data_IF_023791521777
#
_entry.id   IF_023791521777
#
_cell.length_a   1.000
_cell.length_b   1.000
_cell.length_c   1.000
_cell.angle_alpha   90.00
_cell.angle_beta   90.00
_cell.angle_gamma   90.00
#
_symmetry.space_group_name_H-M   'P 1'
#
loop_
_entity.id
_entity.type
_entity.pdbx_description
1 polymer ?
#
# COMPACT_ATOMS: atom_id res chain seq x y z
N UNK A 1 -30.17 6.45 -28.82
CA UNK A 1 -28.78 5.91 -28.96
C UNK A 1 -28.99 4.97 -29.94
N UNK A 2 -28.29 5.49 -31.79
CA UNK A 2 -28.62 4.93 -33.24
C UNK A 2 -27.37 4.17 -32.88
N UNK A 3 -27.57 3.18 -34.18
CA UNK A 3 -26.68 2.11 -34.29
C UNK A 3 -25.59 2.44 -34.84
N UNK A 4 -25.24 3.39 -35.78
CA UNK A 4 -23.75 4.22 -35.49
C UNK A 4 -22.86 4.47 -34.73
N UNK A 5 -23.74 5.55 -33.46
CA UNK A 5 -23.07 5.10 -32.33
C UNK A 5 -22.60 3.95 -31.53
N UNK A 6 -23.59 3.34 -31.10
CA UNK A 6 -23.15 2.25 -30.34
C UNK A 6 -21.91 1.31 -31.30
N UNK A 7 -22.21 0.86 -33.08
CA UNK A 7 -21.57 -0.12 -33.31
C UNK A 7 -20.22 0.96 -33.79
N UNK A 8 -20.14 2.57 -34.06
CA UNK A 8 -19.29 2.40 -34.75
C UNK A 8 -18.21 3.44 -33.99
N UNK A 9 -18.56 4.59 -33.24
CA UNK A 9 -17.85 5.47 -32.41
C UNK A 9 -17.59 4.77 -31.13
N UNK A 10 -18.46 4.58 -29.87
CA UNK A 10 -18.06 3.67 -29.53
C UNK A 10 -17.27 2.77 -29.13
N UNK A 11 -17.66 1.66 -30.06
CA UNK A 11 -16.74 0.62 -30.16
C UNK A 11 -14.79 1.26 -30.59
N UNK A 12 -14.69 2.10 -31.45
CA UNK A 12 -13.70 3.02 -31.73
C UNK A 12 -13.08 3.39 -30.25
N UNK A 13 -13.87 4.04 -29.48
CA UNK A 13 -13.52 4.59 -27.92
C UNK A 13 -13.08 3.13 -27.28
N UNK A 14 -13.96 2.35 -27.07
CA UNK A 14 -14.00 1.14 -26.64
C UNK A 14 -12.05 0.52 -26.60
N UNK A 15 -11.87 0.78 -28.55
CA UNK A 15 -10.46 0.17 -28.62
C UNK A 15 -9.13 1.03 -28.53
N UNK A 16 -9.64 2.10 -28.57
CA UNK A 16 -8.46 3.32 -28.04
C UNK A 16 -8.30 3.23 -26.65
N UNK A 17 -9.14 2.87 -25.91
CA UNK A 17 -9.02 2.68 -24.28
C UNK A 17 -8.17 1.48 -23.89
N UNK A 18 -8.66 0.55 -25.24
CA UNK A 18 -7.67 -1.15 -24.66
C UNK A 18 -5.95 -1.19 -25.64
N UNK A 19 -5.92 0.33 -26.14
CA UNK A 19 -5.03 0.22 -26.98
C UNK A 19 -4.14 1.35 -25.70
N UNK A 20 -4.88 1.97 -24.97
CA UNK A 20 -3.82 3.01 -23.89
C UNK A 20 -3.55 2.58 -22.92
N UNK A 21 -4.17 1.20 -22.44
CA UNK A 21 -4.42 0.55 -21.05
C UNK A 21 -2.96 -0.14 -21.31
N UNK A 22 -1.74 0.55 -20.54
CA UNK A 22 -0.75 0.30 -20.66
C UNK A 22 -0.54 -0.51 -19.12
N UNK A 23 -1.83 -0.46 -18.44
CA UNK A 23 -1.77 -1.29 -16.77
C UNK A 23 -1.77 -2.84 -17.14
N UNK A 24 -1.56 -3.74 -16.13
CA UNK A 24 -1.52 -4.76 -16.12
C UNK A 24 -3.37 -5.44 -15.46
N UNK A 25 -4.25 -4.32 -15.71
CA UNK A 25 -5.63 -4.44 -15.28
C UNK A 25 -6.59 -4.55 -16.65
N UNK A 26 -6.94 -5.85 -17.06
CA UNK A 26 -7.99 -6.02 -18.25
C UNK A 26 -8.98 -5.19 -18.05
N UNK A 27 -9.79 -4.31 -18.67
CA UNK A 27 -10.96 -3.65 -19.01
C UNK A 27 -11.96 -4.95 -20.08
N UNK A 28 -12.50 -6.02 -19.38
CA UNK A 28 -13.21 -7.15 -19.98
C UNK A 28 -14.36 -6.82 -20.05
N UNK A 29 -15.37 -6.12 -19.25
CA UNK A 29 -16.54 -5.75 -19.08
C UNK A 29 -17.28 -4.77 -18.39
N UNK A 30 -16.50 -3.96 -17.44
CA UNK A 30 -16.65 -3.14 -16.60
C UNK A 30 -15.69 -2.07 -16.34
N UNK A 31 -15.29 -0.86 -16.47
CA UNK A 31 -14.47 0.23 -16.40
C UNK A 31 -14.82 -0.30 -14.62
N UNK A 32 -15.91 0.39 -14.37
CA UNK A 32 -15.93 0.87 -12.63
C UNK A 32 -15.34 -0.33 -12.25
N UNK A 33 -15.14 -1.85 -12.43
CA UNK A 33 -15.39 -3.22 -11.66
C UNK A 33 -13.55 -2.76 -12.22
N UNK A 34 -12.90 -2.63 -12.98
CA UNK A 34 -11.56 -2.35 -13.14
C UNK A 34 -11.10 -1.72 -12.29
N UNK A 35 -11.09 -0.76 -11.98
CA UNK A 35 -11.22 0.80 -11.36
C UNK A 35 -10.95 0.57 -9.76
N UNK A 36 -12.07 -0.27 -9.55
CA UNK A 36 -12.60 -0.72 -8.06
C UNK A 36 -11.18 -1.53 -7.86
N UNK A 37 -11.21 -2.14 -8.43
CA UNK A 37 -10.23 -3.47 -7.88
C UNK A 37 -8.93 -2.76 -8.15
N UNK A 38 -8.39 -2.27 -8.74
CA UNK A 38 -6.64 -1.42 -8.95
C UNK A 38 -6.47 -0.61 -7.78
N UNK A 39 -7.60 -0.04 -7.67
CA UNK A 39 -7.38 0.79 -6.50
C UNK A 39 -7.73 0.10 -5.16
N UNK A 40 -8.58 -0.92 -5.14
CA UNK A 40 -8.66 -1.82 -3.82
C UNK A 40 -7.10 -2.57 -3.35
N UNK A 41 -6.59 -2.90 -4.66
CA UNK A 41 -5.06 -3.31 -4.50
C UNK A 41 -4.28 -2.33 -4.10
N UNK A 42 -4.08 -1.45 -4.06
CA UNK A 42 -3.50 -0.05 -4.54
C UNK A 42 -3.65 0.04 -2.39
N UNK A 43 -4.69 0.26 -1.90
CA UNK A 43 -5.42 0.33 -0.67
C UNK A 43 -4.32 -0.52 0.09
N UNK A 44 -4.71 -1.95 -0.26
CA UNK A 44 -4.01 -3.10 0.44
C UNK A 44 -2.74 -2.30 0.63
N UNK A 45 -1.87 -2.52 -0.44
CA UNK A 45 -0.56 -2.43 -0.25
C UNK A 45 -0.25 -0.99 0.68
N UNK A 46 -0.92 -0.20 0.68
CA UNK A 46 -0.78 1.35 0.92
C UNK A 46 -0.69 1.15 2.51
N UNK A 47 -2.03 0.01 2.84
CA UNK A 47 -2.64 -0.35 4.23
C UNK A 47 -1.40 -0.97 5.02
N UNK A 48 -0.78 -1.90 3.93
CA UNK A 48 0.02 -3.18 4.54
C UNK A 48 1.26 -2.32 5.15
N UNK A 49 1.96 -1.69 4.08
CA UNK A 49 3.51 -0.45 3.97
C UNK A 49 3.39 0.14 5.36
N UNK A 50 2.18 0.90 5.50
CA UNK A 50 1.88 1.95 6.88
C UNK A 50 1.56 1.25 8.02
N UNK A 51 1.53 0.05 8.06
CA UNK A 51 1.51 -0.64 9.37
C UNK A 51 2.54 -1.27 9.73
N UNK A 52 3.47 -1.92 8.86
CA UNK A 52 4.87 -2.13 8.83
C UNK A 52 5.69 -1.08 9.53
N UNK A 53 5.70 0.24 8.63
CA UNK A 53 5.84 1.78 9.12
C UNK A 53 5.78 2.16 10.38
N UNK A 54 5.09 2.31 10.74
CA UNK A 54 3.93 2.32 12.12
C UNK A 54 5.05 1.43 13.55
N UNK A 55 4.99 0.08 13.08
CA UNK A 55 5.71 -0.68 13.55
C UNK A 55 6.84 -0.41 14.04
N UNK A 56 7.63 -0.40 12.82
CA UNK A 56 9.57 -0.17 12.61
C UNK A 56 9.65 1.14 13.54
N UNK A 57 8.73 2.26 13.65
CA UNK A 57 9.05 3.90 13.96
C UNK A 57 9.04 3.75 15.85
N UNK A 58 8.15 3.13 15.82
CA UNK A 58 7.95 2.57 17.70
C UNK A 58 9.28 1.69 18.12
N UNK A 59 9.52 0.65 17.35
CA UNK A 59 10.90 -0.11 17.50
C UNK A 59 11.88 0.70 17.72
N UNK A 60 12.52 2.04 16.39
CA UNK A 60 13.02 2.35 16.65
C UNK A 60 13.23 3.55 18.34
N UNK A 61 12.09 3.76 18.51
CA UNK A 61 12.46 4.33 20.30
C UNK A 61 12.59 3.11 21.08
N UNK A 62 12.13 1.96 20.97
CA UNK A 62 12.84 0.50 22.13
C UNK A 62 14.26 0.40 21.90
N UNK A 63 14.83 0.44 20.39
CA UNK A 63 15.82 0.23 20.40
C UNK A 63 16.68 1.31 21.18
N UNK A 64 16.48 2.75 20.84
CA UNK A 64 16.74 4.11 21.80
C UNK A 64 16.86 3.70 22.88
N UNK A 65 15.55 3.21 23.51
CA UNK A 65 15.71 3.34 24.74
C UNK A 65 16.83 1.62 25.46
N UNK A 66 16.78 0.73 24.21
CA UNK A 66 17.75 -0.43 25.27
C UNK A 66 19.34 0.21 24.91
N UNK A 67 19.66 0.95 24.13
CA UNK A 67 20.76 2.10 24.01
C UNK A 67 21.16 2.32 25.67
N UNK A 68 19.91 3.17 26.14
CA UNK A 68 20.45 4.27 27.12
C UNK A 68 20.28 3.06 28.44
N UNK A 69 19.91 1.67 28.46
CA UNK A 69 19.60 1.31 29.46
C UNK A 69 21.80 0.81 29.70
N UNK A 70 22.04 0.15 28.21
CA UNK A 70 23.40 -0.74 28.13
C UNK A 70 24.37 0.74 28.34
N UNK A 71 24.00 2.44 28.50
CA UNK A 71 24.98 3.30 28.80
C UNK A 71 24.54 3.90 30.03
N UNK A 72 24.02 3.33 30.70
CA UNK A 72 23.18 3.97 31.87
C UNK A 72 22.68 5.35 32.10
N UNK A 73 22.54 5.63 31.03
CA UNK A 73 21.78 6.83 30.61
C UNK A 73 20.58 6.91 30.60
N UNK A 74 19.29 5.99 31.20
CA UNK A 74 18.09 6.01 31.60
C UNK A 74 17.13 7.50 32.01
N UNK A 75 16.21 7.83 30.67
CA UNK A 75 15.64 9.05 31.27
C UNK A 75 14.26 8.76 32.53
N UNK A 76 14.49 9.14 33.89
CA UNK A 76 13.07 8.30 34.87
C UNK A 76 11.88 8.97 34.44
N UNK A 77 10.83 7.92 34.41
CA UNK A 77 9.62 7.70 34.10
C UNK A 77 9.03 8.23 35.26
N UNK A 78 8.34 9.15 35.33
CA UNK A 78 7.59 9.57 37.00
C UNK A 78 5.99 8.72 37.03
N UNK A 79 5.46 8.16 35.88
CA UNK A 79 4.57 7.98 36.19
C UNK A 79 4.94 5.79 36.53
N UNK A 80 6.03 5.22 36.32
CA UNK A 80 6.71 4.01 36.95
C UNK A 80 7.15 3.83 37.84
N UNK A 81 6.14 3.47 38.84
CA UNK A 81 6.59 3.54 39.95
C UNK A 81 6.94 1.77 40.14
N UNK A 82 7.10 0.65 39.77
CA UNK A 82 7.59 -0.52 39.88
C UNK A 82 8.47 -0.92 38.45
N UNK A 83 9.29 -1.35 38.67
CA UNK A 83 10.14 -2.18 37.38
C UNK A 83 9.30 -3.75 37.22
N UNK A 84 9.28 -3.61 35.90
CA UNK A 84 8.73 -4.84 35.85
C UNK A 84 10.19 -6.18 35.73
N UNK A 85 9.98 -7.71 36.54
CA UNK A 85 10.72 -8.42 36.02
C UNK A 85 11.96 -8.90 35.25
N UNK A 86 11.81 -8.19 34.27
CA UNK A 86 12.92 -8.44 32.92
C UNK A 86 14.51 -7.22 33.17
N UNK A 87 15.24 -7.95 32.70
CA UNK A 87 16.68 -7.01 32.66
C UNK A 87 16.53 -6.03 32.47
N UNK A 88 16.37 -5.66 31.37
CA UNK A 88 15.94 -4.14 31.42
C UNK A 88 14.22 -3.92 31.03
N UNK A 89 13.70 -3.42 31.77
CA UNK A 89 12.64 -2.71 32.33
C UNK A 89 12.39 -1.60 31.55
N UNK A 90 11.78 -1.30 30.02
CA UNK A 90 11.57 -0.45 29.12
C UNK A 90 11.11 0.67 29.20
N UNK A 91 10.26 0.50 29.90
CA UNK A 91 9.05 1.25 30.57
C UNK A 91 10.03 2.46 31.88
N UNK A 92 10.83 1.94 32.45
CA UNK A 92 11.76 3.10 33.26
C UNK A 92 12.07 4.15 32.69
N UNK A 93 12.64 3.85 31.52
CA UNK A 93 12.43 4.87 30.38
C UNK A 93 11.51 6.03 29.72
N UNK A 94 11.66 7.18 30.51
CA UNK A 94 10.50 8.26 29.63
C UNK A 94 10.16 8.60 28.08
N UNK A 95 11.12 8.06 27.59
CA UNK A 95 10.72 7.85 25.86
C UNK A 95 9.70 6.80 25.50
N UNK A 96 10.23 5.64 26.16
CA UNK A 96 9.40 4.83 25.95
C UNK A 96 7.15 5.22 25.68
N UNK A 97 7.27 6.18 26.23
CA UNK A 97 5.69 6.08 26.09
C UNK A 97 5.80 7.02 24.18
N UNK A 98 6.77 7.31 23.38
CA UNK A 98 6.45 7.44 21.94
C UNK A 98 6.52 6.23 21.21
N UNK A 99 6.58 5.17 22.25
CA UNK A 99 6.75 3.95 21.13
C UNK A 99 5.20 3.36 21.14
N UNK A 100 4.35 4.07 20.45
CA UNK A 100 2.89 4.32 20.84
C UNK A 100 2.28 3.09 20.39
N UNK A 101 2.96 1.99 19.60
CA UNK A 101 2.55 0.16 19.15
C UNK A 101 2.92 -0.24 20.29
N UNK A 102 3.97 -0.06 21.59
CA UNK A 102 4.15 -1.36 22.29
C UNK A 102 3.91 -0.50 23.59
N UNK A 103 2.73 -1.24 24.22
CA UNK A 103 1.96 -1.06 25.21
C UNK A 103 2.69 -1.47 26.37
N UNK A 104 2.57 -1.48 27.97
CA UNK A 104 2.65 -2.03 29.04
C UNK A 104 1.61 -3.35 29.10
N UNK A 105 1.99 -4.36 28.07
CA UNK A 105 0.98 -5.11 28.32
C UNK A 105 2.10 -6.60 29.36
N UNK A 106 1.16 -6.66 30.14
CA UNK A 106 1.92 -7.71 31.07
C UNK A 106 1.92 -9.01 30.49
N UNK A 107 2.73 -9.78 30.95
CA UNK A 107 3.25 -11.08 30.40
C UNK A 107 3.47 -12.39 31.03
N UNK A 108 3.62 -13.07 31.24
CA UNK A 108 3.81 -14.09 32.57
C UNK A 108 4.60 -14.86 31.83
N UNK A 109 6.20 -15.18 32.52
CA UNK A 109 6.83 -16.42 31.79
C UNK A 109 6.51 -17.73 32.15
N UNK A 110 6.49 -18.38 31.05
CA UNK A 110 5.73 -19.99 31.96
C UNK A 110 7.00 -20.29 32.04
N UNK A 111 8.43 -20.71 32.36
CA UNK A 111 9.53 -21.06 33.08
C UNK A 111 9.51 -20.63 34.65
N UNK A 112 9.34 -19.40 34.45
CA UNK A 112 9.76 -18.73 36.12
C UNK A 112 8.70 -17.69 36.69
N UNK A 113 7.57 -18.23 36.13
CA UNK A 113 6.06 -17.16 36.86
C UNK A 113 6.66 -16.04 36.74
N UNK A 114 7.55 -15.32 37.23
CA UNK A 114 7.77 -13.57 36.81
C UNK A 114 6.59 -12.79 35.41
N UNK A 115 6.40 -12.01 35.88
CA UNK A 115 5.76 -11.06 35.12
C UNK A 115 6.56 -10.43 34.64
N UNK A 116 6.80 -10.04 33.38
CA UNK A 116 7.52 -8.75 32.38
C UNK A 116 6.39 -8.13 31.47
N UNK A 117 6.90 -7.18 30.91
CA UNK A 117 6.24 -6.25 29.87
C UNK A 117 6.55 -7.23 28.73
N UNK A 118 5.53 -7.72 27.81
CA UNK A 118 6.13 -8.08 26.23
C UNK A 118 6.99 -7.47 26.06
N UNK A 119 6.93 -6.35 25.17
CA UNK A 119 8.32 -5.74 24.53
C UNK A 119 9.64 -5.96 25.47
N UNK A 120 9.80 -6.27 26.57
CA UNK A 120 10.50 -6.05 27.95
C UNK A 120 10.98 -7.96 27.41
N UNK A 121 9.86 -9.42 27.23
CA UNK A 121 10.58 -10.56 26.84
C UNK A 121 11.11 -11.25 25.77
N UNK A 122 11.08 -9.39 24.68
CA UNK A 122 11.60 -9.93 23.40
C UNK A 122 10.21 -9.69 22.70
N UNK A 123 9.18 -10.02 22.98
CA UNK A 123 7.79 -9.79 21.71
C UNK A 123 7.81 -8.61 21.16
N UNK A 124 8.83 -8.30 19.48
CA UNK A 124 8.98 -7.28 18.91
C UNK A 124 8.43 -6.90 17.97
N UNK A 125 7.79 -8.26 17.23
CA UNK A 125 7.48 -8.51 15.83
C UNK A 125 6.19 -7.96 15.53
N UNK A 126 5.52 -7.69 14.40
CA UNK A 126 3.87 -7.36 14.84
C UNK A 126 3.06 -8.76 14.59
N UNK A 127 3.76 -10.03 14.31
CA UNK A 127 2.95 -11.04 14.66
C UNK A 127 3.01 -11.56 15.92
N UNK A 128 4.22 -11.33 17.16
CA UNK A 128 4.05 -11.36 18.56
C UNK A 128 2.41 -10.67 18.76
N UNK A 129 2.76 -9.30 18.34
CA UNK A 129 1.87 -8.40 18.72
C UNK A 129 0.32 -8.76 18.77
N UNK A 130 0.13 -9.07 17.36
CA UNK A 130 -1.04 -9.83 16.86
C UNK A 130 -1.08 -10.76 17.87
N UNK A 131 -0.62 -11.95 17.93
CA UNK A 131 -1.39 -13.10 18.74
C UNK A 131 -1.22 -12.61 20.00
N UNK A 132 -0.90 -11.92 20.84
CA UNK A 132 -1.25 -11.39 22.30
C UNK A 132 -2.17 -11.02 22.25
N UNK A 133 -2.79 -10.23 21.41
CA UNK A 133 -4.41 -9.97 21.49
C UNK A 133 -5.00 -11.01 21.62
N UNK A 134 -5.22 -12.38 20.89
CA UNK A 134 -6.30 -13.58 20.61
C UNK A 134 -5.82 -14.61 21.97
N UNK A 135 -4.28 -14.63 22.08
CA UNK A 135 -4.31 -15.93 23.38
C UNK A 135 -3.33 -15.60 24.37
N UNK A 136 -3.24 -15.42 25.26
CA UNK A 136 -1.90 -15.45 26.35
C UNK A 136 -0.82 -16.29 25.69
N UNK A 137 0.26 -16.08 25.30
CA UNK A 137 1.45 -17.07 24.70
C UNK A 137 2.15 -17.82 25.57
N UNK A 138 2.33 -18.78 25.36
CA UNK A 138 3.44 -19.89 26.26
C UNK A 138 4.66 -19.34 26.02
N UNK A 139 5.33 -18.32 26.71
CA UNK A 139 6.59 -17.87 26.24
C UNK A 139 7.06 -17.71 27.47
N UNK A 140 8.59 -17.93 27.18
CA UNK A 140 9.75 -17.80 28.30
C UNK A 140 10.63 -16.70 28.02
N UNK A 141 10.59 -15.75 29.13
CA UNK A 141 11.39 -14.56 29.34
C UNK A 141 12.99 -14.74 28.66
N UNK A 142 13.17 -13.61 28.34
CA UNK A 142 14.56 -13.41 27.43
C UNK A 142 15.85 -14.23 28.87
N UNK A 143 15.58 -14.12 29.76
CA UNK A 143 16.31 -14.47 30.88
C UNK A 143 16.23 -16.11 30.62
N UNK A 144 14.89 -16.79 31.04
CA UNK A 144 14.84 -18.31 30.61
C UNK A 144 15.07 -18.43 29.59
N UNK A 145 15.30 -17.66 28.26
CA UNK A 145 15.84 -18.11 27.12
C UNK A 145 17.82 -17.85 27.04
N UNK A 146 18.01 -17.56 28.28
CA UNK A 146 19.66 -17.35 28.50
C UNK A 146 19.88 -16.27 28.03
N UNK A 147 19.09 -15.47 27.02
CA UNK A 147 19.45 -14.20 26.47
C UNK A 147 19.91 -13.04 27.25
N UNK A 148 20.68 -12.29 27.53
CA UNK A 148 21.38 -10.94 28.53
C UNK A 148 22.17 -9.74 27.57
N UNK A 149 22.08 -8.93 27.88
CA UNK A 149 22.98 -7.59 27.61
C UNK A 149 22.82 -7.50 26.34
N UNK A 150 24.38 -7.64 25.85
CA UNK A 150 24.28 -7.24 24.15
C UNK A 150 23.83 -8.45 22.97
N UNK A 151 23.43 -9.57 24.03
CA UNK A 151 22.66 -10.43 23.08
C UNK A 151 21.00 -10.29 22.74
N UNK A 152 20.76 -9.61 23.89
CA UNK A 152 19.18 -8.77 23.59
C UNK A 152 19.26 -7.61 22.71
N UNK A 153 19.97 -6.88 22.38
CA UNK A 153 20.64 -5.75 21.53
C UNK A 153 20.83 -6.46 20.19
N UNK A 154 21.33 -7.50 19.85
CA UNK A 154 21.32 -8.12 18.88
C UNK A 154 20.41 -8.67 18.43
N UNK A 155 19.42 -9.42 19.09
CA UNK A 155 18.57 -9.87 18.85
C UNK A 155 17.39 -8.97 18.32
N UNK A 156 17.30 -7.49 18.93
CA UNK A 156 16.23 -6.63 18.57
C UNK A 156 16.91 -5.93 17.18
N UNK A 157 18.18 -6.07 17.20
CA UNK A 157 18.18 -4.98 15.82
C UNK A 157 18.29 -6.36 14.54
N UNK A 158 18.31 -7.68 15.15
CA UNK A 158 18.07 -8.79 14.00
C UNK A 158 16.33 -8.17 13.40
N UNK A 159 15.76 -8.12 14.28
CA UNK A 159 13.81 -8.06 13.83
C UNK A 159 14.26 -6.51 12.96
N UNK A 160 14.70 -5.56 13.86
CA UNK A 160 14.63 -4.17 13.10
C UNK A 160 14.99 -4.27 11.65
N UNK A 161 16.61 -5.05 11.34
CA UNK A 161 16.48 -5.71 10.06
C UNK A 161 15.76 -6.23 8.91
N UNK A 162 14.99 -7.31 9.32
CA UNK A 162 13.43 -7.77 8.84
C UNK A 162 12.59 -6.48 8.83
N UNK A 163 12.42 -6.01 9.62
CA UNK A 163 11.00 -5.44 9.25
C UNK A 163 11.96 -4.14 8.07
N UNK A 164 12.83 -3.94 8.18
CA UNK A 164 13.42 -2.67 7.30
C UNK A 164 13.31 -3.03 5.94
N UNK A 165 13.79 -4.94 5.93
CA UNK A 165 13.43 -5.11 4.58
C UNK A 165 12.32 -5.02 3.95
N UNK A 166 11.37 -5.90 5.23
CA UNK A 166 10.01 -6.28 4.84
C UNK A 166 9.43 -4.86 3.90
N UNK A 167 9.87 -3.27 4.50
CA UNK A 167 9.19 -2.22 4.78
C UNK A 167 9.65 -1.96 2.94
N UNK A 168 11.06 -2.13 2.45
CA UNK A 168 11.25 -1.40 1.57
C UNK A 168 10.81 -2.20 0.33
N UNK A 169 10.32 -3.87 0.23
CA UNK A 169 9.73 -4.68 -0.04
C UNK A 169 8.44 -4.38 -0.66
N UNK A 170 7.17 -4.74 0.93
CA UNK A 170 6.21 -3.25 0.49
C UNK A 170 6.09 -1.83 -0.35
N UNK A 171 7.47 -0.73 -0.28
CA UNK A 171 7.23 -0.27 -1.09
C UNK A 171 7.41 -0.10 -2.21
N UNK A 172 8.46 -0.91 -2.68
CA UNK A 172 8.07 -1.22 -4.66
C UNK A 172 7.23 -1.91 -4.56
N UNK A 173 6.62 -2.85 -3.89
CA UNK A 173 4.65 -3.64 -4.34
C UNK A 173 4.06 -2.21 -4.42
N UNK A 174 4.12 -1.46 -3.32
CA UNK A 174 3.04 0.04 -3.22
C UNK A 174 3.91 1.06 -4.64
N UNK A 175 4.34 0.92 -5.20
CA UNK A 175 5.09 1.81 -6.15
C UNK A 175 4.11 1.44 -7.94
N UNK A 176 4.60 -0.43 -7.73
CA UNK A 176 4.19 -0.96 -8.71
C UNK A 176 2.50 -0.86 -8.73
N UNK A 177 1.86 -0.94 -7.81
CA UNK A 177 0.73 -0.44 -7.96
C UNK A 177 -0.36 0.69 -8.17
N UNK A 178 0.42 1.97 -7.02
CA UNK A 178 0.28 3.33 -7.27
C UNK A 178 0.33 3.27 -9.08
N UNK A 179 1.48 2.92 -10.00
CA UNK A 179 1.72 3.04 -11.20
C UNK A 179 0.39 2.51 -12.14
N UNK A 180 0.29 1.31 -11.39
CA UNK A 180 -0.34 0.56 -12.62
C UNK A 180 -1.80 1.01 -12.28
N UNK A 181 -2.56 1.92 -11.50
CA UNK A 181 -3.87 2.34 -11.18
C UNK A 181 -3.37 3.63 -11.68
N UNK A 182 -2.68 4.25 -12.04
CA UNK A 182 -2.32 5.35 -12.65
C UNK A 182 -2.29 5.54 -14.16
N UNK A 183 -2.14 4.07 -14.94
CA UNK A 183 -1.96 4.08 -16.31
C UNK A 183 -3.20 3.45 -16.70
N UNK A 184 -4.26 2.92 -15.87
CA UNK A 184 -5.76 2.81 -15.81
C UNK A 184 -6.31 3.54 -15.98
N UNK A 185 -6.34 4.48 -15.00
CA UNK A 185 -7.15 5.84 -14.75
C UNK A 185 -6.63 6.63 -16.33
N UNK A 186 -5.75 6.66 -16.56
CA UNK A 186 -5.26 7.59 -17.73
C UNK A 186 -6.26 6.93 -19.33
N UNK A 187 -5.91 5.65 -19.52
CA UNK A 187 -7.05 4.70 -20.38
C UNK A 187 -8.26 5.36 -20.12
N UNK A 188 -8.89 5.03 -18.80
CA UNK A 188 -10.23 5.02 -18.65
C UNK A 188 -10.97 6.24 -18.73
N UNK A 189 -10.52 7.50 -18.64
CA UNK A 189 -10.84 8.71 -18.25
C UNK A 189 -10.27 9.71 -20.04
N UNK A 190 -10.06 8.42 -21.05
CA UNK A 190 -9.42 8.94 -22.01
C UNK A 190 -8.32 9.92 -22.20
N UNK A 191 -7.24 9.92 -21.64
CA UNK A 191 -6.27 11.08 -21.20
C UNK A 191 -4.88 9.82 -22.29
N UNK A 192 -5.50 9.36 -23.01
CA UNK A 192 -4.36 8.37 -23.83
C UNK A 192 -4.08 8.80 -25.31
N UNK A 193 -2.69 8.06 -25.68
CA UNK A 193 -2.84 8.77 -26.82
C UNK A 193 -2.64 8.53 -27.79
N UNK A 194 -4.00 6.99 -28.00
CA UNK A 194 -4.71 6.63 -29.17
C UNK A 194 -6.24 7.23 -28.75
N UNK A 195 -6.56 7.88 -27.88
CA UNK A 195 -7.87 8.36 -27.88
C UNK A 195 -7.36 9.86 -28.22
N UNK A 196 -7.04 10.63 -27.95
CA UNK A 196 -5.99 11.98 -28.80
C UNK A 196 -5.97 12.18 -30.32
N UNK A 197 -5.41 11.14 -30.93
CA UNK A 197 -5.32 10.27 -32.03
C UNK A 197 -6.67 10.55 -32.65
N UNK A 198 -7.40 9.91 -32.12
CA UNK A 198 -8.90 9.54 -32.50
C UNK A 198 -9.76 10.44 -32.55
N UNK A 199 -9.90 11.59 -31.60
CA UNK A 199 -10.45 12.55 -31.27
C UNK A 199 -10.33 13.78 -32.39
N UNK A 200 -9.29 13.66 -32.60
CA UNK A 200 -8.32 15.01 -33.59
C UNK A 200 -8.86 14.28 -35.23
N UNK A 201 -8.42 12.91 -35.29
CA UNK A 201 -9.00 12.54 -36.92
C UNK A 201 -10.59 12.62 -36.53
N UNK A 202 -11.46 12.92 -35.98
CA UNK A 202 -13.19 13.11 -35.82
C UNK A 202 -13.02 14.40 -35.66
N UNK A 203 -12.16 15.67 -34.88
CA UNK A 203 -12.45 16.83 -35.37
C UNK A 203 -11.56 17.69 -36.91
N UNK A 204 -10.55 16.56 -37.54
CA UNK A 204 -10.47 17.04 -39.10
C UNK A 204 -11.58 17.03 -39.74
N UNK A 205 -12.69 15.43 -39.89
CA UNK A 205 -14.04 15.31 -40.05
C UNK A 205 -15.08 16.16 -40.41
N UNK A 206 -14.72 17.58 -39.10
CA UNK A 206 -15.66 18.02 -38.81
C UNK A 206 -16.86 17.77 -37.63
N UNK A 207 -16.19 16.28 -36.83
CA UNK A 207 -17.05 15.93 -35.34
C UNK A 207 -16.73 16.02 -34.78
N UNK A 208 -16.79 17.05 -33.30
CA UNK A 208 -16.66 17.02 -32.62
C UNK A 208 -17.34 16.29 -31.49
N UNK A 209 -16.67 15.96 -30.47
CA UNK A 209 -17.23 15.36 -29.46
C UNK A 209 -17.36 16.53 -27.86
N UNK A 210 -18.96 16.47 -27.38
CA UNK A 210 -19.25 17.07 -26.15
C UNK A 210 -18.68 16.55 -25.19
N UNK A 211 -17.92 18.03 -24.53
CA UNK A 211 -16.91 17.81 -23.63
C UNK A 211 -17.66 17.24 -22.10
N UNK A 212 -18.95 17.33 -22.24
CA UNK A 212 -19.56 17.43 -21.25
C UNK A 212 -20.23 15.91 -21.01
N UNK A 213 -21.00 15.26 -22.41
CA UNK A 213 -20.79 13.81 -22.47
C UNK A 213 -19.99 12.96 -22.70
N UNK A 214 -18.87 13.29 -22.79
CA UNK A 214 -17.97 12.71 -23.97
C UNK A 214 -18.25 11.76 -25.10
N UNK A 215 -19.11 12.29 -25.68
CA UNK A 215 -19.54 11.42 -26.97
C UNK A 215 -20.23 12.40 -27.71
N UNK A 216 -20.53 12.04 -29.00
CA UNK A 216 -21.06 12.98 -30.23
C UNK A 216 -22.59 12.56 -30.15
N UNK A 217 -23.05 14.24 -30.17
CA UNK A 217 -24.40 14.68 -29.78
C UNK A 217 -24.86 15.12 -31.42
N UNK A 218 -25.91 14.61 -31.68
CA UNK A 218 -27.14 14.40 -33.03
C UNK A 218 -26.42 14.63 -34.71
N UNK A 219 -27.03 14.76 -35.43
CA UNK A 219 -26.34 14.38 -37.16
C UNK A 219 -24.97 14.32 -37.39
N UNK A 220 -23.70 14.49 -36.42
CA UNK A 220 -22.60 14.29 -36.55
C UNK A 220 -21.78 13.07 -37.49
N UNK A 221 -23.26 12.25 -37.03
CA UNK A 221 -22.92 11.05 -37.49
C UNK A 221 -22.87 10.94 -39.56
N UNK A 222 -24.29 11.77 -39.96
CA UNK A 222 -24.04 12.35 -41.05
C UNK A 222 -22.73 13.01 -41.68
N UNK A 223 -21.87 13.50 -40.92
CA UNK A 223 -20.84 14.22 -41.48
C UNK A 223 -19.98 13.47 -41.78
N UNK A 224 -19.34 12.67 -40.73
CA UNK A 224 -18.57 11.16 -40.84
C UNK A 224 -18.90 10.62 -41.62
N UNK A 225 -19.94 10.12 -41.74
CA UNK A 225 -19.99 8.96 -42.87
C UNK A 225 -20.21 9.73 -44.14
N UNK A 226 -20.41 10.82 -44.45
CA UNK A 226 -20.38 11.19 -45.72
C UNK A 226 -18.73 11.57 -46.28
N UNK A 227 -18.16 12.14 -45.45
CA UNK A 227 -16.52 12.35 -44.83
C UNK A 227 -15.64 11.16 -45.28
N UNK A 228 -15.71 10.39 -44.15
CA UNK A 228 -15.26 9.30 -44.57
C UNK A 228 -14.79 8.35 -45.51
N UNK A 229 -16.29 8.29 -46.59
CA UNK A 229 -16.31 7.41 -47.70
C UNK A 229 -15.52 7.99 -48.34
N UNK A 230 -14.73 9.21 -47.84
CA UNK A 230 -13.55 9.91 -49.02
C UNK A 230 -11.95 9.87 -48.50
N UNK A 231 -11.97 8.77 -46.69
CA UNK A 231 -10.63 9.11 -46.59
C UNK A 231 -10.30 7.79 -45.66
N UNK A 232 -11.48 7.08 -45.33
CA UNK A 232 -11.03 5.96 -44.28
C UNK A 232 -10.89 4.99 -45.03
N UNK A 233 -11.01 4.76 -46.21
CA UNK A 233 -9.49 3.49 -47.48
C UNK A 233 -8.53 3.20 -46.99
N UNK A 234 -7.57 3.86 -46.13
CA UNK A 234 -5.99 4.32 -45.98
C UNK A 234 -5.86 4.47 -44.73
N UNK A 235 -6.45 3.46 -43.73
CA UNK A 235 -5.89 3.75 -42.69
C UNK A 235 -5.97 2.00 -41.77
N UNK A 236 -6.80 1.22 -42.34
CA UNK A 236 -6.73 -0.20 -41.63
C UNK A 236 -6.76 -1.62 -42.57
N UNK A 237 -5.55 -1.39 -43.42
CA UNK A 237 -5.54 -2.07 -44.52
C UNK A 237 -3.89 -1.85 -44.38
N UNK A 238 -3.06 -2.53 -42.81
CA UNK A 238 -1.78 -2.82 -42.34
C UNK A 238 -2.24 -3.66 -41.16
N UNK A 239 -2.92 -4.72 -41.34
CA UNK A 239 -2.85 -5.87 -40.89
C UNK A 239 -3.66 -7.05 -41.35
#
# INVERSE_FOLDING_TARGET
>A
MGVAHRYGFKFLLDLAMDIDNKSNTKIDKSKKKAMRNAKGDMNVKEKEYNGVKQHLDSFEVVLQVMSRFKTSTIIPAQSHRSPCSAEWCLFRDNEMKKAGVFKSTPLRCATCSEVSHAVCSGLWSEDDWELLSQVEPDMDCLRCCGRKGAMIEEDARKVEREMREKLEELKRELEVAQENYRMLMTAVNGEGEKREELEKAWGDCGADMSAWQQNFTGNHHEVVARRSCQSLHFSFSAY
#
